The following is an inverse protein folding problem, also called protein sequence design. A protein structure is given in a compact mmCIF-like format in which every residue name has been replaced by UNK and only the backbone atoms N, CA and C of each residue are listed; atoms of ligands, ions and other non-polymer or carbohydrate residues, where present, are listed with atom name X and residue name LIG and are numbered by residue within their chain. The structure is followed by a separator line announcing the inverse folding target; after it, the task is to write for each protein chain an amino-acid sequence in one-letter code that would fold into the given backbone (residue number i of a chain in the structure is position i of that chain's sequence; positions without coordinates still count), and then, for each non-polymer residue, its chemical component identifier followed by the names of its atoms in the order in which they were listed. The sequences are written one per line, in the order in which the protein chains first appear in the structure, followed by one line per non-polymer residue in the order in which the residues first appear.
data_IF_843414189045
#
_entry.id   IF_843414189045
#
_cell.length_a   1.000
_cell.length_b   1.000
_cell.length_c   1.000
_cell.angle_alpha   90.00
_cell.angle_beta   90.00
_cell.angle_gamma   90.00
#
_symmetry.space_group_name_H-M   'P 1'
#
loop_
_entity.id
_entity.type
_entity.pdbx_description
1 polymer ?
#
# COMPACT_ATOMS: atom_id res chain seq x y z
N UNK A 1 -5.18 -42.06 -9.03
CA UNK A 1 -5.47 -40.64 -9.52
C UNK A 1 -6.14 -39.98 -7.86
N UNK A 2 -7.14 -40.34 -6.87
CA UNK A 2 -8.09 -39.62 -5.78
C UNK A 2 -7.03 -38.91 -4.78
N UNK A 3 -5.92 -39.80 -4.81
CA UNK A 3 -5.15 -39.03 -3.56
C UNK A 3 -4.25 -37.56 -3.79
N UNK A 4 -3.81 -37.85 -5.35
CA UNK A 4 -3.03 -36.46 -5.46
C UNK A 4 -4.23 -35.05 -5.82
N UNK A 5 -5.29 -35.47 -5.81
CA UNK A 5 -6.68 -34.58 -6.36
C UNK A 5 -6.56 -34.26 -4.60
N UNK A 6 -7.44 -35.21 -3.55
CA UNK A 6 -7.02 -34.86 -2.30
C UNK A 6 -6.09 -33.71 -1.76
N UNK A 7 -4.89 -33.93 -1.79
CA UNK A 7 -4.05 -33.16 -1.49
C UNK A 7 -4.12 -31.62 -2.24
N UNK A 8 -4.58 -31.56 -3.37
CA UNK A 8 -4.30 -30.65 -4.52
C UNK A 8 -5.66 -29.37 -3.78
N UNK A 9 -6.79 -30.46 -3.47
CA UNK A 9 -8.21 -29.79 -3.23
C UNK A 9 -7.74 -29.14 -2.03
N UNK A 10 -7.14 -29.52 -0.80
CA UNK A 10 -6.57 -29.59 0.90
C UNK A 10 -5.85 -27.58 0.92
N UNK A 11 -4.20 -28.15 0.29
CA UNK A 11 -3.83 -27.04 -0.43
C UNK A 11 -4.45 -25.80 -1.06
N UNK A 12 -5.49 -25.60 -1.89
CA UNK A 12 -5.93 -24.63 -2.75
C UNK A 12 -7.05 -24.06 -1.57
N UNK A 13 -7.79 -25.22 -0.41
CA UNK A 13 -8.71 -24.46 0.43
C UNK A 13 -7.61 -23.78 1.59
N UNK A 14 -6.62 -24.09 1.88
CA UNK A 14 -5.37 -23.42 2.85
C UNK A 14 -5.25 -22.10 2.65
N UNK A 15 -4.92 -22.11 1.34
CA UNK A 15 -4.48 -20.98 0.28
C UNK A 15 -5.74 -19.75 0.30
N UNK A 16 -7.04 -20.22 -0.03
CA UNK A 16 -7.95 -19.44 -0.03
C UNK A 16 -8.74 -18.74 1.45
N UNK A 17 -8.16 -19.50 2.71
CA UNK A 17 -8.63 -19.64 3.97
C UNK A 17 -7.25 -18.37 4.79
N UNK A 18 -5.94 -18.17 4.16
CA UNK A 18 -4.64 -17.23 4.03
C UNK A 18 -5.27 -15.82 3.57
N UNK A 19 -6.04 -15.64 2.56
CA UNK A 19 -5.89 -14.44 1.71
C UNK A 19 -7.02 -13.76 2.65
N UNK A 20 -6.87 -12.73 3.26
CA UNK A 20 -7.94 -11.69 3.90
C UNK A 20 -9.43 -11.52 3.44
N UNK A 21 -10.60 -12.33 3.65
CA UNK A 21 -11.72 -12.75 3.76
C UNK A 21 -11.99 -10.92 3.41
N UNK A 22 -11.74 -10.72 1.99
CA UNK A 22 -12.30 -9.30 2.13
C UNK A 22 -13.87 -9.36 1.90
N UNK A 23 -14.33 -8.96 3.11
CA UNK A 23 -15.74 -8.80 3.11
C UNK A 23 -15.86 -7.80 2.08
N UNK A 24 -16.09 -7.84 0.58
CA UNK A 24 -16.57 -7.01 -0.30
C UNK A 24 -18.00 -6.47 0.13
N UNK A 25 -18.17 -5.98 1.08
CA UNK A 25 -19.46 -4.53 1.34
C UNK A 25 -19.71 -3.61 0.17
N UNK A 26 -20.99 -3.92 -0.17
CA UNK A 26 -21.29 -3.85 -1.58
C UNK A 26 -21.92 -2.15 -1.15
N UNK A 27 -20.61 -1.55 -0.90
CA UNK A 27 -20.37 0.06 -0.30
C UNK A 27 -19.24 0.35 -1.48
N UNK A 28 -19.03 1.94 -1.57
CA UNK A 28 -18.41 3.03 -2.03
C UNK A 28 -16.83 2.41 -1.99
N UNK A 29 -16.12 2.26 -2.89
CA UNK A 29 -14.51 2.17 -2.97
C UNK A 29 -13.70 3.27 -3.23
N UNK A 30 -12.62 3.92 -2.79
CA UNK A 30 -11.55 4.60 -2.35
C UNK A 30 -10.35 4.24 -3.47
N UNK A 31 -9.65 5.14 -3.55
CA UNK A 31 -8.54 4.96 -4.28
C UNK A 31 -7.19 5.53 -3.48
N UNK A 32 -6.45 5.13 -2.97
CA UNK A 32 -4.93 5.39 -2.34
C UNK A 32 -3.96 5.29 -3.40
N UNK A 33 -3.22 6.48 -4.13
CA UNK A 33 -2.18 6.63 -5.09
C UNK A 33 -1.33 6.56 -4.05
N UNK A 34 -0.16 6.17 -4.50
CA UNK A 34 1.63 6.59 -4.05
C UNK A 34 2.33 7.27 -5.34
N UNK A 35 3.06 8.57 -4.77
CA UNK A 35 3.52 9.51 -5.71
C UNK A 35 4.89 9.71 -5.21
N UNK A 36 5.73 8.76 -5.90
CA UNK A 36 7.05 9.01 -5.62
C UNK A 36 8.52 10.14 -5.78
N UNK A 37 7.31 11.38 -5.57
CA UNK A 37 8.37 12.60 -6.09
C UNK A 37 8.95 12.49 -6.77
N UNK A 38 9.42 11.70 -8.22
CA UNK A 38 10.52 11.32 -9.20
C UNK A 38 11.49 10.86 -8.46
N UNK A 39 12.19 9.99 -6.91
CA UNK A 39 12.90 9.63 -6.39
C UNK A 39 12.56 7.83 -6.37
N UNK A 40 13.98 7.13 -6.24
CA UNK A 40 13.57 6.03 -6.07
C UNK A 40 13.51 4.72 -6.64
N UNK A 41 12.93 3.92 -6.80
CA UNK A 41 12.67 2.86 -7.87
C UNK A 41 11.53 2.21 -6.81
N UNK A 42 10.80 1.39 -7.15
CA UNK A 42 9.73 0.10 -6.40
C UNK A 42 8.34 0.81 -6.29
N UNK A 43 8.03 2.04 -6.88
CA UNK A 43 6.58 2.82 -6.41
C UNK A 43 5.60 1.44 -6.20
N UNK A 44 4.94 1.67 -4.60
CA UNK A 44 3.60 1.07 -4.32
C UNK A 44 2.74 0.75 -5.74
N UNK A 45 1.87 -0.15 -5.69
CA UNK A 45 1.05 -0.31 -6.44
C UNK A 45 -0.46 0.31 -6.20
N UNK A 46 -1.01 1.06 -6.83
CA UNK A 46 -2.36 1.79 -6.45
C UNK A 46 -3.20 0.56 -5.42
N UNK A 47 -3.99 1.07 -4.48
CA UNK A 47 -4.78 0.44 -3.93
C UNK A 47 -6.63 0.84 -3.71
N UNK A 48 -7.19 -0.27 -4.22
CA UNK A 48 -8.66 0.43 -3.95
C UNK A 48 -9.08 -0.51 -2.76
N UNK A 49 -9.61 0.47 -1.89
CA UNK A 49 -9.91 -0.02 -0.64
C UNK A 49 -11.50 0.36 -0.46
N UNK A 50 -12.53 -0.20 -0.16
CA UNK A 50 -13.36 -0.02 0.55
C UNK A 50 -13.32 1.23 1.29
N UNK A 51 -14.34 2.49 1.23
CA UNK A 51 -14.52 3.71 2.06
C UNK A 51 -14.64 3.58 3.52
N UNK A 52 -13.95 4.50 4.22
CA UNK A 52 -13.63 4.17 5.74
C UNK A 52 -12.91 3.14 6.51
N UNK A 53 -11.51 2.67 5.25
CA UNK A 53 -11.02 1.74 5.93
C UNK A 53 -9.78 2.02 6.00
N UNK A 54 -8.66 1.33 6.61
CA UNK A 54 -7.60 1.86 6.71
C UNK A 54 -6.90 0.99 5.23
N UNK A 55 -5.78 2.00 4.55
CA UNK A 55 -4.90 2.07 3.48
C UNK A 55 -4.15 0.45 4.05
N UNK A 56 -3.26 -0.64 3.27
CA UNK A 56 -2.49 -1.40 3.80
C UNK A 56 -1.22 -0.40 3.51
N UNK A 57 -0.02 -0.35 4.66
CA UNK A 57 0.92 0.08 4.70
C UNK A 57 1.86 -0.75 3.19
N UNK A 58 2.46 0.13 2.83
CA UNK A 58 3.44 -0.91 1.59
C UNK A 58 4.49 -0.78 2.05
N UNK A 59 5.44 -1.79 1.48
CA UNK A 59 7.02 -1.89 1.75
C UNK A 59 7.62 -0.34 1.01
N UNK A 60 8.81 -0.25 2.07
CA UNK A 60 8.99 1.21 2.08
C UNK A 60 10.17 0.91 0.74
N UNK A 61 10.34 2.09 -0.15
CA UNK A 61 10.00 2.71 -1.48
C UNK A 61 12.42 2.75 -1.34
N UNK A 62 12.76 1.67 -2.46
CA UNK A 62 13.73 1.74 -2.47
C UNK A 62 14.88 3.02 -2.93
N UNK A 63 15.88 3.39 -2.19
CA UNK A 63 16.35 4.93 -2.82
C UNK A 63 17.06 4.26 -3.83
N UNK A 64 17.91 5.06 -4.80
CA UNK A 64 18.63 5.22 -6.14
C UNK A 64 20.09 5.07 -5.29
N UNK A 65 21.05 4.35 -5.84
CA UNK A 65 22.30 4.35 -5.28
C UNK A 65 23.34 5.72 -5.33
N UNK A 66 22.91 6.18 -6.44
CA UNK A 66 23.67 7.66 -7.14
C UNK A 66 22.41 8.77 -6.36
N UNK A 67 21.64 8.46 -6.32
CA UNK A 67 20.66 9.30 -5.27
C UNK A 67 20.99 9.27 -3.95
N UNK A 68 21.55 10.12 -3.97
CA UNK A 68 21.90 10.69 -2.04
C UNK A 68 20.65 11.24 -1.12
N UNK A 69 19.60 10.53 -0.95
CA UNK A 69 18.64 10.35 -0.19
C UNK A 69 18.18 9.10 -0.06
N UNK A 70 17.56 9.03 1.41
CA UNK A 70 16.75 7.96 1.65
C UNK A 70 15.21 8.33 2.41
N UNK A 71 14.56 7.40 1.65
CA UNK A 71 12.82 6.97 2.10
C UNK A 71 12.80 7.46 3.75
N UNK A 72 12.11 8.50 3.77
CA UNK A 72 11.90 8.99 5.05
C UNK A 72 10.10 7.96 5.07
N UNK A 73 9.15 8.75 4.93
CA UNK A 73 7.60 8.32 5.12
C UNK A 73 7.00 9.02 4.07
N UNK A 74 5.50 8.12 4.04
CA UNK A 74 4.51 8.81 2.95
C UNK A 74 3.95 10.13 4.01
N UNK A 75 3.68 10.73 3.29
CA UNK A 75 2.60 12.30 3.23
C UNK A 75 1.22 12.35 2.49
N UNK A 76 0.48 13.10 3.21
CA UNK A 76 -0.59 13.28 3.28
C UNK A 76 -0.51 14.97 2.80
N UNK A 77 -1.00 15.48 1.91
CA UNK A 77 -0.99 17.12 1.31
C UNK A 77 -2.74 17.61 1.34
N UNK A 78 -3.02 18.45 2.28
CA UNK A 78 -4.25 18.77 2.20
C UNK A 78 -4.69 19.95 2.95
N UNK A 79 -4.89 20.83 1.68
CA UNK A 79 -4.99 22.63 2.10
C UNK A 79 -3.74 23.10 2.09
N UNK A 80 -2.60 22.94 1.39
CA UNK A 80 -1.43 23.00 1.70
C UNK A 80 -0.29 22.48 2.68
N UNK A 81 -1.09 21.67 3.81
CA UNK A 81 -0.54 21.15 5.00
C UNK A 81 0.25 20.23 4.58
N UNK A 82 1.29 19.55 4.84
CA UNK A 82 2.05 18.39 4.76
C UNK A 82 2.04 17.26 6.10
N UNK A 83 1.44 16.30 5.99
CA UNK A 83 1.40 15.42 7.50
C UNK A 83 1.80 14.04 6.71
N UNK A 84 2.61 14.06 8.18
CA UNK A 84 3.05 12.42 7.47
C UNK A 84 1.78 11.45 7.91
N UNK A 85 1.51 10.42 7.13
CA UNK A 85 0.43 9.46 6.89
C UNK A 85 0.88 8.62 8.25
N UNK A 86 -0.55 8.33 8.67
CA UNK A 86 -0.80 6.78 9.27
C UNK A 86 -1.49 5.83 9.08
N UNK A 87 -1.31 4.65 8.81
CA UNK A 87 -1.48 4.13 8.06
C UNK A 87 -3.15 3.12 8.68
N UNK A 88 -3.02 3.45 10.17
CA UNK A 88 -4.16 3.27 10.90
C UNK A 88 -5.28 4.23 10.69
N UNK A 89 -4.94 5.00 10.04
CA UNK A 89 -6.37 5.84 9.67
C UNK A 89 -7.29 4.92 8.57
N UNK A 90 -8.30 5.91 8.83
CA UNK A 90 -9.39 5.30 7.40
C UNK A 90 -9.31 6.38 6.74
N UNK A 91 -9.61 5.79 5.57
CA UNK A 91 -9.40 6.97 3.84
C UNK A 91 -10.85 6.91 3.71
N UNK A 92 -11.50 7.68 3.55
CA UNK A 92 -12.80 8.36 3.33
C UNK A 92 -13.34 8.84 1.45
N UNK A 93 -11.82 9.68 0.80
CA UNK A 93 -12.07 10.19 -0.27
C UNK A 93 -10.91 9.94 -1.32
N UNK A 94 -10.75 9.57 -2.40
CA UNK A 94 -9.83 9.67 -2.71
C UNK A 94 -8.75 10.43 -2.77
N UNK A 95 -7.18 9.45 -2.80
CA UNK A 95 -5.97 10.27 -2.05
C UNK A 95 -4.44 9.78 -2.72
N UNK A 96 -3.75 10.96 -2.65
CA UNK A 96 -2.74 10.42 -3.04
C UNK A 96 -1.44 10.79 -2.15
N UNK A 97 -0.79 9.72 -1.13
CA UNK A 97 0.32 9.78 -0.68
C UNK A 97 1.56 9.79 -1.04
N UNK A 98 2.10 10.97 -1.24
CA UNK A 98 3.38 11.41 -1.70
C UNK A 98 4.88 11.39 -0.40
N UNK A 99 6.16 10.12 -1.31
CA UNK A 99 6.57 9.69 -0.45
C UNK A 99 7.72 11.56 -0.19
N UNK A 100 8.03 11.22 1.19
CA UNK A 100 9.20 12.43 1.44
C UNK A 100 10.28 11.85 1.48
N UNK A 101 11.56 12.30 1.14
CA UNK A 101 12.50 12.20 0.78
C UNK A 101 13.46 12.96 1.33
N UNK A 102 14.44 12.27 2.48
CA UNK A 102 15.62 12.96 2.81
C UNK A 102 17.09 13.10 2.60
N UNK A 103 17.82 14.08 2.25
CA UNK A 103 19.59 13.97 1.27
C UNK A 103 20.12 13.37 2.58
N UNK A 104 21.10 12.24 2.10
CA UNK A 104 21.71 11.91 3.18
C UNK A 104 23.07 13.64 3.46
N UNK A 105 22.56 13.72 4.57
CA UNK A 105 24.07 14.49 4.95
C UNK A 105 25.38 14.13 4.99
N UNK A 106 26.18 14.63 4.18
CA UNK A 106 27.57 14.69 3.79
C UNK A 106 28.51 15.31 5.10
#
# INVERSE_FOLDING_TARGET
MKKRIFGLLLSLCLVMALVPNLAMADGDTVTVSFDMKDHGTGAPVNQTIPKGTPAVEPEDPVPLPEEKFYFGYWTYIRNYFVTRWDFSNNVNDDMTLSALWFPWET
#
